data_IF_024468268016
#
_entry.id   IF_024468268016
#
_cell.length_a   1.000
_cell.length_b   1.000
_cell.length_c   1.000
_cell.angle_alpha   90.00
_cell.angle_beta   90.00
_cell.angle_gamma   90.00
#
_symmetry.space_group_name_H-M   'P 1'
#
loop_
_entity.id
_entity.type
_entity.pdbx_description
1 polymer ?
#
# COMPACT_ATOMS: atom_id res chain seq x y z
N UNK A 1 -16.76 2.87 11.95
CA UNK A 1 -15.87 1.59 11.34
C UNK A 1 -14.66 1.88 10.36
N UNK A 2 -14.71 2.95 9.87
CA UNK A 2 -13.49 3.78 9.01
C UNK A 2 -12.18 3.71 9.91
N UNK A 3 -11.94 4.39 11.54
CA UNK A 3 -11.09 4.35 12.16
C UNK A 3 -10.44 2.82 12.62
N UNK A 4 -11.15 1.71 12.79
CA UNK A 4 -10.92 0.21 13.02
C UNK A 4 -10.34 -0.01 11.78
N UNK A 5 -11.06 0.38 10.03
CA UNK A 5 -10.30 -0.18 9.28
C UNK A 5 -8.92 0.02 9.22
N UNK A 6 -8.57 1.70 9.06
CA UNK A 6 -7.41 2.67 9.24
C UNK A 6 -6.53 2.10 10.30
N UNK A 7 -6.90 1.90 11.55
CA UNK A 7 -5.98 0.78 11.99
C UNK A 7 -5.75 -0.64 11.61
N UNK A 8 -6.30 -1.42 11.05
CA UNK A 8 -5.93 -2.63 10.40
C UNK A 8 -4.85 -2.16 9.53
N UNK A 9 -4.91 -1.08 8.64
CA UNK A 9 -4.14 -0.83 7.46
C UNK A 9 -3.00 -0.41 8.01
N UNK A 10 -3.03 0.20 8.99
CA UNK A 10 -1.68 0.51 9.53
C UNK A 10 -0.43 -0.68 10.15
N UNK A 11 -1.66 -1.45 10.82
CA UNK A 11 -0.36 -2.52 10.94
C UNK A 11 -0.09 -3.66 10.36
N UNK A 12 -1.43 -3.62 9.14
CA UNK A 12 -0.86 -4.28 8.43
C UNK A 12 0.54 -3.69 7.08
N UNK A 13 0.34 -2.31 7.34
CA UNK A 13 1.84 -1.74 6.29
C UNK A 13 2.99 -1.58 7.54
N UNK A 14 3.04 -1.52 8.93
CA UNK A 14 3.66 -1.98 9.71
C UNK A 14 4.52 -2.84 9.66
N UNK A 15 3.40 -4.25 9.64
CA UNK A 15 4.17 -5.97 9.17
C UNK A 15 5.09 -5.88 7.75
N UNK A 16 4.55 -5.54 7.20
CA UNK A 16 5.05 -5.29 5.16
C UNK A 16 6.43 -4.02 5.37
N UNK A 17 6.21 -2.78 6.02
CA UNK A 17 7.33 -2.31 6.28
C UNK A 17 8.80 -3.01 6.83
N UNK A 18 8.77 -3.80 8.09
CA UNK A 18 9.86 -4.81 8.76
C UNK A 18 10.23 -5.17 7.49
N UNK A 19 9.63 -6.28 6.13
CA UNK A 19 10.02 -7.42 5.60
C UNK A 19 10.00 -7.09 4.03
N UNK A 20 10.14 -5.85 3.37
CA UNK A 20 9.53 -5.26 2.27
C UNK A 20 10.05 -6.18 1.30
N UNK A 21 10.98 -6.96 1.58
CA UNK A 21 12.24 -8.05 0.10
C UNK A 21 11.37 -8.86 -0.15
N UNK A 22 10.96 -9.27 0.75
CA UNK A 22 10.47 -10.51 0.48
C UNK A 22 8.42 -10.72 0.26
N UNK A 23 8.09 -9.53 0.96
CA UNK A 23 6.73 -9.50 0.60
C UNK A 23 6.08 -8.68 -0.09
N UNK A 24 6.87 -8.22 -1.43
CA UNK A 24 6.34 -7.56 -2.75
C UNK A 24 5.21 -8.29 -3.14
N UNK A 25 4.46 -9.53 -3.63
CA UNK A 25 3.14 -9.69 -3.88
C UNK A 25 2.39 -9.09 -2.73
N UNK A 26 2.68 -9.14 -1.38
CA UNK A 26 1.68 -8.73 -0.27
C UNK A 26 1.46 -6.97 -0.30
N UNK A 27 2.15 -6.71 -0.68
CA UNK A 27 2.40 -5.14 -0.86
C UNK A 27 1.43 -4.69 -2.09
N UNK A 28 1.30 -5.82 -3.00
CA UNK A 28 0.94 -5.57 -4.13
C UNK A 28 -0.73 -5.65 -4.21
N UNK A 29 -0.70 -6.95 -3.08
CA UNK A 29 -2.36 -7.07 -2.89
C UNK A 29 -3.20 -6.23 -1.91
N UNK A 30 -2.27 -5.85 -1.09
CA UNK A 30 -3.14 -4.64 0.06
C UNK A 30 -3.15 -3.27 -1.23
N UNK A 31 -2.31 -2.98 -1.94
CA UNK A 31 -2.33 -1.76 -2.69
C UNK A 31 -3.62 -1.65 -3.48
N UNK A 32 -3.91 -3.16 -4.34
CA UNK A 32 -4.69 -3.28 -4.96
C UNK A 32 -6.43 -3.29 -4.11
N UNK A 33 -6.43 -3.44 -2.61
CA UNK A 33 -7.52 -3.90 -1.34
C UNK A 33 -8.07 -2.34 -1.71
N UNK A 34 -6.77 -1.38 -1.32
CA UNK A 34 -7.21 -0.07 -0.82
C UNK A 34 -7.31 0.68 -1.82
N UNK A 35 -6.85 0.62 -3.11
CA UNK A 35 -7.50 1.28 -4.43
C UNK A 35 -9.20 0.71 -4.81
N UNK A 36 -9.58 -0.18 -4.49
CA UNK A 36 -11.01 -0.78 -4.38
C UNK A 36 -11.89 0.06 -3.58
N UNK A 37 -11.17 0.24 -2.46
CA UNK A 37 -11.60 1.03 -1.43
C UNK A 37 -11.82 2.52 -1.51
N UNK A 38 -11.17 2.69 -2.04
CA UNK A 38 -11.00 4.30 -2.31
C UNK A 38 -12.16 4.71 -3.41
N UNK A 39 -11.70 4.05 -4.54
CA UNK A 39 -12.82 4.04 -5.91
C UNK A 39 -14.21 4.14 -5.39
N UNK A 40 -14.87 2.97 -4.62
CA UNK A 40 -16.12 2.37 -3.64
C UNK A 40 -16.55 4.27 -3.40
N UNK A 41 -16.02 4.74 -2.54
CA UNK A 41 -15.72 5.54 -1.56
C UNK A 41 -16.27 6.98 -2.87
N UNK A 42 -15.47 7.16 -3.42
CA UNK A 42 -15.25 8.09 -4.45
C UNK A 42 -16.74 8.49 -5.33
N UNK A 43 -17.28 7.36 -5.73
CA UNK A 43 -18.02 6.68 -6.53
C UNK A 43 -19.34 7.29 -5.99
N UNK A 44 -18.95 7.23 -4.75
CA UNK A 44 -20.37 7.42 -4.08
C UNK A 44 -20.49 9.06 -3.86
N UNK A 45 -19.84 9.79 -4.39
CA UNK A 45 -19.71 11.71 -4.12
C UNK A 45 -20.33 12.36 -2.58
N UNK A 46 -19.76 11.06 -1.62
CA UNK A 46 -19.88 11.93 -0.37
C UNK A 46 -19.09 12.68 0.18
N UNK A 47 -19.18 14.30 0.08
CA UNK A 47 -18.30 14.93 0.69
C UNK A 47 -17.88 14.58 2.63
N UNK A 48 -18.86 14.28 3.03
CA UNK A 48 -18.36 13.51 4.49
C UNK A 48 -17.10 12.44 4.47
N UNK A 49 -17.23 11.86 3.22
CA UNK A 49 -15.53 11.01 2.95
C UNK A 49 -14.19 11.57 2.51
N UNK A 50 -13.88 12.62 2.37
CA UNK A 50 -12.72 13.58 1.92
C UNK A 50 -11.86 12.64 2.54
N UNK A 51 -12.08 13.02 4.08
CA UNK A 51 -10.58 13.08 4.79
C UNK A 51 -10.40 11.63 4.90
N UNK A 52 -11.82 10.22 4.29
CA UNK A 52 -11.14 9.24 4.86
C UNK A 52 -10.60 8.67 3.58
N UNK A 53 -10.75 9.26 2.13
CA UNK A 53 -10.55 9.01 0.93
C UNK A 53 -8.41 9.39 0.94
N UNK A 54 -8.73 10.66 1.98
CA UNK A 54 -7.33 11.16 1.57
C UNK A 54 -5.88 10.60 2.31
N UNK A 55 -6.87 10.06 3.61
CA UNK A 55 -6.03 8.72 4.49
C UNK A 55 -5.66 7.69 3.73
N UNK A 56 -6.39 7.16 3.07
CA UNK A 56 -6.10 5.89 2.48
C UNK A 56 -4.98 6.37 1.06
N UNK A 57 -5.40 7.29 0.06
CA UNK A 57 -4.03 7.95 -0.75
C UNK A 57 -2.98 7.93 -0.11
N UNK A 58 -2.86 8.68 1.03
CA UNK A 58 -1.99 8.47 1.48
C UNK A 58 -1.00 7.33 1.70
N UNK A 59 -1.80 6.45 2.41
CA UNK A 59 -1.07 4.94 3.00
C UNK A 59 -1.10 4.13 1.28
N UNK A 60 -1.77 4.29 0.13
CA UNK A 60 -1.57 3.94 -1.28
C UNK A 60 -0.54 4.60 -1.49
N UNK A 61 0.40 6.04 -1.25
CA UNK A 61 1.50 6.05 -1.60
C UNK A 61 2.47 5.27 -1.13
N UNK A 62 2.25 5.59 0.20
CA UNK A 62 3.23 4.78 1.18
C UNK A 62 3.67 3.25 0.75
N UNK A 63 2.58 2.69 0.44
CA UNK A 63 2.60 1.57 0.12
C UNK A 63 3.31 1.51 -1.56
N UNK A 64 3.15 2.20 -2.30
CA UNK A 64 3.73 2.07 -3.97
C UNK A 64 5.33 2.50 -3.86
N UNK A 65 5.52 3.22 -2.21
CA UNK A 65 7.06 3.46 -2.13
C UNK A 65 7.92 2.49 -1.95
N UNK A 66 6.92 1.42 -0.88
CA UNK A 66 7.72 0.41 -0.32
C UNK A 66 7.79 -1.09 -1.39
N UNK A 67 6.81 -0.78 -2.39
CA UNK A 67 7.26 -2.32 -3.81
C UNK A 67 8.19 -1.65 -4.42
N UNK A 68 8.50 -0.27 -4.92
CA UNK A 68 9.23 0.54 -5.84
C UNK A 68 10.54 -0.05 -4.97
N UNK A 69 10.97 0.47 -3.67
CA UNK A 69 12.04 -0.34 -2.94
C UNK A 69 12.65 -1.98 -2.99
N UNK A 70 11.32 -2.49 -2.84
CA UNK A 70 11.41 -3.96 -2.71
C UNK A 70 11.94 -4.19 -4.49
N UNK A 71 11.33 -3.72 -5.48
CA UNK A 71 11.63 -4.02 -6.57
C UNK A 71 13.18 -3.35 -7.20
N UNK A 72 13.58 -2.47 -7.02
CA UNK A 72 15.12 -1.53 -7.18
C UNK A 72 15.85 -2.69 -6.63
N UNK A 73 15.57 -3.35 -5.26
CA UNK A 73 16.64 -4.23 -4.45
C UNK A 73 16.56 -5.76 -5.23
N UNK A 74 15.50 -5.85 -5.42
CA UNK A 74 15.30 -7.16 -6.77
C UNK A 74 16.34 -7.21 -7.70
N UNK A 75 16.27 -6.10 -8.35
CA UNK A 75 17.30 -5.83 -9.93
C UNK A 75 18.59 -5.86 -9.53
N UNK A 76 18.63 -4.84 -8.01
CA UNK A 76 20.28 -5.41 -7.99
C UNK A 76 20.77 -6.48 -7.63
N UNK A 77 19.58 -7.16 -7.13
CA UNK A 77 20.61 -8.41 -6.89
C UNK A 77 20.75 -9.68 -7.88
N UNK A 78 19.61 -9.62 -9.09
CA UNK A 78 19.74 -9.85 -10.56
C UNK A 78 20.81 -9.87 -10.99
N UNK A 79 21.25 -8.17 -11.06
CA UNK A 79 22.09 -7.51 -11.61
C UNK A 79 23.49 -8.02 -11.52
N UNK A 80 23.46 -8.12 -10.06
CA UNK A 80 24.89 -8.60 -9.15
C UNK A 80 25.35 -10.08 -9.70
N UNK A 81 23.98 -11.23 -10.01
CA UNK A 81 24.63 -12.37 -10.39
C UNK A 81 25.01 -13.15 -11.84
N UNK A 82 24.44 -11.99 -12.46
CA UNK A 82 24.80 -12.17 -13.85
C UNK A 82 25.79 -11.05 -14.64
N UNK A 83 26.92 -10.64 -14.02
CA UNK A 83 28.30 -9.53 -14.17
C UNK A 83 29.09 -10.22 -13.64
#
# INVERSE_FOLDING_TARGET
>A
MRLLYINQLLKRYDSLRTNYEEKLEEIGELQIEVLAIIKDFENRKNPKDINFIEILDFIQTELYILQQKALKKLIKKVGAYNG
#
